data_IF_828341507342
#
_entry.id   IF_828341507342
#
_cell.length_a   1.000
_cell.length_b   1.000
_cell.length_c   1.000
_cell.angle_alpha   90.00
_cell.angle_beta   90.00
_cell.angle_gamma   90.00
#
_symmetry.space_group_name_H-M   'P 1'
#
loop_
_entity.id
_entity.type
_entity.pdbx_description
1 polymer ?
#
# COMPACT_ATOMS: atom_id res chain seq x y z
N UNK A 1 14.90 -1.88 -4.75
CA UNK A 1 13.94 -2.25 -5.44
C UNK A 1 13.17 -1.08 -6.39
N UNK A 2 13.22 -0.70 -7.60
CA UNK A 2 13.04 -0.24 -8.32
C UNK A 2 11.22 0.03 -8.41
N UNK A 3 10.65 1.09 -8.49
CA UNK A 3 9.14 1.73 -8.89
C UNK A 3 9.23 2.39 -10.08
N UNK A 4 8.14 2.98 -10.50
CA UNK A 4 8.31 4.04 -12.00
C UNK A 4 7.12 5.16 -11.53
N UNK A 5 7.45 6.28 -11.99
CA UNK A 5 5.89 7.19 -12.19
C UNK A 5 5.19 6.97 -13.10
N UNK A 6 4.27 7.12 -12.70
CA UNK A 6 3.14 6.71 -13.78
C UNK A 6 2.38 8.16 -14.80
N UNK A 7 1.67 7.90 -15.44
CA UNK A 7 1.46 8.94 -16.19
C UNK A 7 1.03 10.20 -15.58
N UNK A 8 0.38 10.04 -14.59
CA UNK A 8 0.08 11.64 -13.93
C UNK A 8 1.00 11.96 -12.56
N UNK A 9 2.72 11.10 -12.83
CA UNK A 9 3.72 11.75 -12.14
C UNK A 9 3.59 11.08 -10.17
N UNK A 10 2.97 10.27 -10.29
CA UNK A 10 3.16 9.46 -8.83
C UNK A 10 3.50 8.80 -9.19
N UNK A 11 4.44 8.68 -7.53
CA UNK A 11 5.96 7.08 -7.72
C UNK A 11 4.87 5.91 -7.36
N UNK A 12 4.98 5.00 -8.14
CA UNK A 12 4.15 3.45 -8.27
C UNK A 12 5.52 2.46 -7.96
N UNK A 13 4.82 1.95 -6.92
CA UNK A 13 5.68 0.80 -6.38
C UNK A 13 4.57 -0.87 -7.13
N UNK A 14 5.28 -1.90 -7.44
CA UNK A 14 5.37 -3.03 -7.56
C UNK A 14 4.75 -3.55 -6.79
N UNK A 15 3.46 -4.32 -5.99
CA UNK A 15 3.19 -5.09 -5.07
C UNK A 15 2.55 -6.41 -5.33
N UNK A 16 2.89 -7.69 -4.26
CA UNK A 16 1.63 -8.75 -4.69
C UNK A 16 1.13 -8.49 -2.82
N UNK A 17 -0.47 -8.58 -3.20
CA UNK A 17 -1.49 -8.19 -2.04
C UNK A 17 -1.59 -10.14 -2.52
N UNK A 18 -2.08 -10.19 -0.75
CA UNK A 18 -2.92 -11.59 -0.31
C UNK A 18 -3.66 -11.39 0.89
N UNK A 19 -5.12 -12.37 0.71
CA UNK A 19 -5.72 -12.29 1.83
C UNK A 19 -5.76 -13.41 2.76
N UNK A 20 -6.79 -14.14 3.09
CA UNK A 20 -6.69 -15.38 3.73
C UNK A 20 -6.02 -16.56 3.18
N UNK A 21 -5.41 -16.48 1.71
CA UNK A 21 -3.66 -17.22 1.89
C UNK A 21 -3.06 -16.98 0.83
N UNK A 22 -1.63 -16.82 1.74
CA UNK A 22 -0.84 -16.20 0.83
C UNK A 22 -0.35 -16.83 -0.05
N UNK A 23 -1.31 -18.32 -1.12
CA UNK A 23 -0.68 -18.94 -2.39
C UNK A 23 -2.22 -18.15 -3.25
N UNK A 24 -3.26 -17.09 -2.75
CA UNK A 24 -4.10 -16.90 -3.75
C UNK A 24 -3.42 -15.07 -3.67
N UNK A 25 -2.59 -14.43 -4.59
CA UNK A 25 -2.02 -13.57 -4.55
C UNK A 25 -2.06 -12.50 -5.83
N UNK A 26 -2.57 -11.38 -5.52
CA UNK A 26 -2.33 -10.49 -6.99
C UNK A 26 -1.77 -9.63 -6.98
N UNK A 27 -0.98 -9.24 -8.13
CA UNK A 27 0.22 -8.23 -8.18
C UNK A 27 -0.70 -6.96 -8.69
N UNK A 28 -0.09 -5.57 -8.18
CA UNK A 28 -0.59 -4.24 -8.36
C UNK A 28 0.49 -3.46 -8.57
N UNK A 29 0.27 -2.42 -9.34
CA UNK A 29 0.64 -1.53 -9.07
C UNK A 29 0.32 -0.42 -8.02
N UNK A 30 0.86 0.24 -7.22
CA UNK A 30 0.63 0.82 -5.94
C UNK A 30 1.26 2.30 -5.98
N UNK A 31 0.50 3.43 -6.13
CA UNK A 31 0.86 4.48 -5.51
C UNK A 31 1.10 4.57 -4.45
N UNK A 32 2.58 4.99 -4.01
CA UNK A 32 3.05 5.37 -2.63
C UNK A 32 3.10 6.86 -2.20
N UNK A 33 1.99 7.03 -1.32
CA UNK A 33 1.45 8.34 -0.81
C UNK A 33 2.03 8.34 0.50
N UNK A 34 3.24 9.28 0.83
CA UNK A 34 3.47 10.03 2.53
C UNK A 34 2.25 10.84 3.08
N UNK A 35 1.11 10.95 2.56
CA UNK A 35 0.16 11.62 3.30
C UNK A 35 -0.62 10.08 4.09
N UNK A 36 -0.45 9.15 3.48
CA UNK A 36 -1.47 7.98 4.23
C UNK A 36 -0.67 7.46 4.89
N UNK A 37 -1.00 7.05 5.96
CA UNK A 37 -0.41 6.62 7.81
C UNK A 37 -0.87 5.48 7.67
N UNK A 38 -1.73 4.49 6.57
CA UNK A 38 -1.89 3.61 7.32
C UNK A 38 -0.99 2.47 6.17
N UNK A 39 -1.37 0.77 5.81
CA UNK A 39 -0.09 -0.29 5.79
C UNK A 39 -1.04 -0.10 3.80
N UNK A 40 -1.96 -0.20 3.59
CA UNK A 40 -2.52 -0.48 1.84
C UNK A 40 -4.18 0.24 2.49
N UNK A 41 -4.29 0.92 1.17
CA UNK A 41 -5.65 1.10 0.63
C UNK A 41 -6.17 0.22 -0.31
N UNK A 42 -6.99 -0.23 -0.83
CA UNK A 42 -7.42 -1.05 -1.64
C UNK A 42 -8.60 -1.18 -1.87
N UNK A 43 -8.98 -0.83 -2.82
CA UNK A 43 -9.78 -0.53 -3.70
C UNK A 43 -11.37 -1.85 -3.36
N UNK A 44 -12.25 -1.41 -3.36
CA UNK A 44 -13.41 -2.66 -2.58
C UNK A 44 -13.51 -3.79 -4.00
N UNK A 45 -13.12 -3.85 -5.14
CA UNK A 45 -13.34 -4.57 -6.38
C UNK A 45 -12.05 -5.46 -5.93
N UNK A 46 -10.76 -4.80 -5.62
CA UNK A 46 -9.75 -5.95 -5.30
C UNK A 46 -9.73 -7.04 -4.31
N UNK A 47 -10.33 -6.03 -3.16
CA UNK A 47 -10.27 -6.51 -1.70
C UNK A 47 -11.57 -7.81 -1.71
N UNK A 48 -12.18 -8.15 -2.40
CA UNK A 48 -13.10 -9.63 -2.63
C UNK A 48 -12.09 -10.54 -3.81
N UNK A 49 -11.74 -9.83 -4.74
CA UNK A 49 -10.63 -10.88 -5.60
C UNK A 49 -9.82 -11.43 -4.47
N UNK A 50 -8.46 -10.92 -3.72
CA UNK A 50 -7.39 -11.22 -2.91
C UNK A 50 -8.22 -11.82 -1.51
N UNK A 51 -9.84 -12.01 -1.35
CA UNK A 51 -10.34 -12.70 0.02
C UNK A 51 -10.02 -11.83 1.05
N UNK A 52 -9.38 -10.53 1.19
CA UNK A 52 -9.47 -10.17 2.54
C UNK A 52 -10.29 -10.01 3.71
N UNK A 53 -10.27 -10.65 4.69
CA UNK A 53 -10.77 -11.20 5.90
C UNK A 53 -11.31 -9.77 6.50
N UNK A 54 -12.44 -9.47 6.41
CA UNK A 54 -12.64 -8.23 7.48
C UNK A 54 -12.49 -8.47 9.13
N UNK A 55 -12.22 -7.11 9.60
CA UNK A 55 -11.89 -7.10 10.77
C UNK A 55 -12.68 -6.07 11.31
N UNK A 56 -12.56 -5.01 11.24
CA UNK A 56 -13.44 -4.13 11.51
C UNK A 56 -13.78 -2.69 11.20
N UNK A 57 -14.45 -1.76 11.10
CA UNK A 57 -14.56 -0.86 10.88
C UNK A 57 -13.37 0.53 11.42
N UNK A 58 -13.33 1.72 10.52
CA UNK A 58 -12.48 3.19 11.08
C UNK A 58 -12.85 4.21 10.73
N UNK A 59 -12.36 4.90 11.59
CA UNK A 59 -12.91 6.52 10.52
C UNK A 59 -11.61 6.88 10.43
N UNK A 60 -11.12 8.04 9.36
CA UNK A 60 -9.95 8.57 9.16
C UNK A 60 -10.23 10.16 8.34
N UNK A 61 -9.63 10.79 8.82
CA UNK A 61 -9.65 12.54 8.54
C UNK A 61 -8.94 12.48 7.44
N UNK A 62 -9.02 12.84 6.26
CA UNK A 62 -8.95 13.29 5.14
C UNK A 62 -7.80 14.61 4.62
N UNK A 63 -7.14 14.42 3.65
CA UNK A 63 -6.78 15.79 3.39
C UNK A 63 -7.22 17.12 4.08
N UNK A 64 -8.64 17.35 3.33
CA UNK A 64 -9.27 18.44 3.47
C UNK A 64 -10.03 18.76 4.90
N UNK A 65 -9.86 17.93 5.69
CA UNK A 65 -9.90 17.50 7.06
C UNK A 65 -11.41 16.77 7.35
N UNK A 66 -12.20 16.79 6.60
CA UNK A 66 -12.82 15.93 6.84
C UNK A 66 -12.80 14.32 6.72
N UNK A 67 -14.22 13.34 7.50
CA UNK A 67 -13.80 12.42 8.20
C UNK A 67 -14.48 11.25 6.87
N UNK A 68 -13.97 10.48 6.77
CA UNK A 68 -14.41 8.70 6.12
C UNK A 68 -14.29 7.76 6.93
N UNK A 69 -15.22 6.72 6.28
CA UNK A 69 -15.74 5.85 7.56
C UNK A 69 -14.82 4.70 5.99
N UNK A 70 -14.22 3.85 6.81
CA UNK A 70 -13.64 2.44 5.63
C UNK A 70 -13.96 1.16 6.56
N UNK A 71 -14.10 0.08 5.83
CA UNK A 71 -13.62 -1.33 6.46
C UNK A 71 -12.54 -1.52 6.69
N UNK A 72 -11.54 -2.17 7.58
CA UNK A 72 -10.50 -2.39 7.86
C UNK A 72 -10.73 -3.84 7.34
N UNK A 73 -10.13 -4.83 6.94
CA UNK A 73 -9.33 -5.68 6.52
C UNK A 73 -8.44 -6.54 6.79
N UNK A 74 -8.18 -7.58 7.60
CA UNK A 74 -6.65 -8.47 7.35
C UNK A 74 -6.08 -9.04 5.96
N UNK A 75 -4.90 -8.89 5.90
CA UNK A 75 -4.44 -8.71 4.62
C UNK A 75 -2.87 -8.99 4.38
N UNK A 76 -2.12 -9.70 3.89
CA UNK A 76 -0.54 -8.95 3.85
C UNK A 76 0.14 -8.30 2.13
N UNK A 77 0.82 -8.05 2.65
CA UNK A 77 1.98 -7.51 0.86
C UNK A 77 2.78 -8.80 0.81
N UNK A 78 3.27 -8.80 -0.21
CA UNK A 78 4.53 -9.67 -0.60
C UNK A 78 5.57 -8.75 -1.03
N UNK A 79 6.86 -8.67 -0.96
CA UNK A 79 7.12 -7.70 -1.70
C UNK A 79 8.92 -8.81 -1.70
N UNK A 80 9.21 -8.93 -2.91
CA UNK A 80 10.50 -9.61 -3.23
C UNK A 80 10.37 -11.43 -2.16
N UNK A 81 11.23 -11.15 -1.37
CA UNK A 81 11.39 -12.54 -0.58
C UNK A 81 10.76 -12.12 0.93
N UNK A 82 10.28 -10.84 1.37
CA UNK A 82 10.04 -10.55 2.62
C UNK A 82 8.22 -10.60 2.39
N UNK A 83 7.46 -10.93 3.32
CA UNK A 83 5.79 -10.57 3.75
C UNK A 83 6.03 -10.10 4.76
N UNK A 84 4.61 -8.94 4.66
CA UNK A 84 4.26 -8.23 5.66
C UNK A 84 2.62 -8.49 5.98
N UNK A 85 2.23 -9.08 7.18
CA UNK A 85 0.42 -8.40 7.48
C UNK A 85 0.47 -7.34 7.87
N UNK A 86 -0.98 -6.94 7.90
CA UNK A 86 -1.45 -5.80 8.44
C UNK A 86 -2.75 -5.35 8.36
N UNK A 87 -3.83 -4.13 8.77
CA UNK A 87 -5.17 -3.45 8.34
C UNK A 87 -5.24 -3.28 7.01
N UNK A 88 -5.58 -3.60 6.44
CA UNK A 88 -5.56 -2.91 4.89
C UNK A 88 -7.24 -2.10 5.12
N UNK A 89 -7.11 -1.09 4.49
CA UNK A 89 -8.63 -0.20 4.43
C UNK A 89 -8.77 -0.86 3.23
N UNK A 90 -10.21 -0.78 3.08
CA UNK A 90 -11.12 -0.81 1.86
C UNK A 90 -11.50 0.87 0.76
N UNK A 91 -11.12 0.63 0.17
CA UNK A 91 -11.54 2.58 -0.20
C UNK A 91 -12.74 2.53 -1.37
N UNK A 92 -13.07 3.27 -1.42
CA UNK A 92 -14.45 3.56 -2.87
C UNK A 92 -13.66 4.40 -3.85
N UNK A 93 -12.83 4.53 -3.97
CA UNK A 93 -12.10 5.31 -5.20
C UNK A 93 -10.77 3.80 -5.80
N UNK A 94 -10.49 4.60 -6.91
CA UNK A 94 -10.09 3.40 -7.70
C UNK A 94 -8.17 3.50 -7.66
N UNK A 95 -7.51 4.23 -6.64
CA UNK A 95 -6.40 3.95 -6.69
C UNK A 95 -6.19 3.25 -5.62
N UNK A 96 -4.74 2.70 -5.07
CA UNK A 96 -4.26 1.59 -4.30
C UNK A 96 -2.96 2.50 -3.81
N UNK A 97 -3.15 2.60 -2.45
CA UNK A 97 -2.50 3.30 -1.80
C UNK A 97 -1.36 2.70 -0.83
N UNK A 98 -0.05 2.75 -1.00
CA UNK A 98 0.85 2.65 0.17
C UNK A 98 1.07 3.77 0.74
N UNK A 99 0.84 3.19 2.37
CA UNK A 99 1.31 4.28 3.16
C UNK A 99 2.10 4.44 4.05
N UNK A 100 2.37 5.02 5.21
CA UNK A 100 3.65 4.95 5.93
C UNK A 100 3.67 3.74 6.75
N UNK A 101 2.74 3.12 7.35
CA UNK A 101 3.10 1.94 7.90
C UNK A 101 3.97 1.09 6.94
N UNK A 102 3.47 0.79 5.51
CA UNK A 102 4.42 -0.27 4.55
C UNK A 102 6.15 0.03 4.76
N UNK A 103 6.06 1.34 4.83
CA UNK A 103 7.39 1.69 4.86
C UNK A 103 8.08 1.09 6.29
N UNK A 104 7.86 1.60 7.02
CA UNK A 104 7.99 1.04 8.38
C UNK A 104 8.32 -0.59 8.43
N UNK A 105 7.07 -1.21 8.65
CA UNK A 105 7.06 -2.78 8.42
C UNK A 105 7.93 -3.47 7.24
N UNK A 106 8.57 -3.01 6.44
CA UNK A 106 9.39 -4.29 5.40
C UNK A 106 10.80 -3.18 5.78
N UNK A 107 10.64 -2.37 6.33
CA UNK A 107 12.05 -1.41 6.68
C UNK A 107 13.00 -0.65 5.54
N UNK A 108 11.63 -0.25 5.02
CA UNK A 108 12.50 0.59 3.24
C UNK A 108 12.42 1.37 3.85
N UNK A 109 13.40 2.37 3.01
CA UNK A 109 13.40 3.57 2.71
C UNK A 109 13.35 4.16 1.36
N UNK A 110 12.18 5.08 1.27
CA UNK A 110 11.90 5.60 0.10
C UNK A 110 12.79 6.71 -0.32
N UNK A 111 13.31 6.33 -1.53
CA UNK A 111 13.79 7.87 -2.73
C UNK A 111 13.22 8.03 -3.80
N UNK A 112 12.76 9.66 -4.09
CA UNK A 112 12.43 9.88 -5.31
C UNK A 112 12.93 11.13 -5.13
N UNK A 113 13.37 10.90 -6.71
CA UNK A 113 13.94 11.84 -7.93
C UNK A 113 13.20 12.27 -8.94
N UNK A 114 12.61 13.16 -9.29
CA UNK A 114 11.95 13.34 -10.11
C UNK A 114 12.18 14.32 -10.82
N UNK A 115 13.12 14.92 -11.03
CA UNK A 115 14.08 15.07 -12.48
C UNK A 115 15.21 14.16 -12.76
N UNK A 116 15.44 13.21 -12.36
CA UNK A 116 15.81 11.96 -12.80
C UNK A 116 15.16 10.78 -12.85
N UNK A 117 13.65 11.32 -12.97
CA UNK A 117 13.26 9.84 -12.97
C UNK A 117 13.13 8.39 -12.10
N UNK A 118 13.28 9.14 -10.90
CA UNK A 118 14.11 7.57 -9.79
C UNK A 118 12.61 7.62 -8.91
N UNK A 119 12.22 6.35 -8.73
CA UNK A 119 11.43 6.18 -7.61
C UNK A 119 12.15 4.67 -6.94
N UNK A 120 12.52 4.55 -5.87
CA UNK A 120 12.92 3.58 -5.26
C UNK A 120 12.71 3.11 -4.00
N UNK A 121 12.98 2.04 -3.45
CA UNK A 121 12.91 1.44 -2.54
C UNK A 121 14.21 0.61 -1.88
N UNK A 122 14.94 1.71 -1.04
CA UNK A 122 16.42 1.03 -0.49
C UNK A 122 16.04 0.31 0.92
N UNK A 123 16.79 -1.02 1.09
CA UNK A 123 16.73 -0.98 2.69
C UNK A 123 17.73 -0.51 3.81
N UNK A 124 16.79 0.21 4.67
CA UNK A 124 17.68 1.06 6.01
C UNK A 124 18.58 -0.01 6.21
N UNK A 125 19.49 0.68 5.92
CA UNK A 125 20.89 0.32 6.96
C UNK A 125 21.13 0.24 8.41
N UNK A 126 20.78 -0.88 8.73
CA UNK A 126 21.26 -0.87 10.28
C UNK A 126 22.11 0.34 10.89
N UNK A 127 22.04 1.45 11.34
CA UNK A 127 23.24 1.86 12.00
C UNK A 127 23.57 1.50 13.62
#
# INVERSE_FOLDING_TARGET
>A
MDGFFNQNGHPVIPIEVYGFSEKISQKFGAILDTGFSGFLSLPLVYAFKVGLILSSTASFTLADGSTDHTLLCFGGIKLNKQKQAGLISVSKGSDILLGMEFLRKFNKRLLLDCGNNIVRLEDKSVK
#
